data_IF_904145052705
#
_entry.id   IF_904145052705
#
_cell.length_a   1.000
_cell.length_b   1.000
_cell.length_c   1.000
_cell.angle_alpha   90.00
_cell.angle_beta   90.00
_cell.angle_gamma   90.00
#
_symmetry.space_group_name_H-M   'P 1'
#
loop_
_entity.id
_entity.type
_entity.pdbx_description
1 polymer ?
#
# COMPACT_ATOMS: atom_id res chain seq x y z
N UNK A 1 -11.55 -40.33 2.46
CA UNK A 1 -10.68 -39.96 1.62
C UNK A 1 -10.82 -39.28 0.36
N UNK A 2 -12.25 -39.20 -0.21
CA UNK A 2 -12.35 -38.45 -1.31
C UNK A 2 -12.44 -36.53 -1.08
N UNK A 3 -12.92 -36.75 -0.02
CA UNK A 3 -12.87 -35.28 0.12
C UNK A 3 -11.88 -34.00 0.25
N UNK A 4 -10.86 -34.78 -0.39
CA UNK A 4 -9.71 -33.91 -0.96
C UNK A 4 -9.45 -33.62 -2.56
N UNK A 5 -10.26 -34.09 -3.30
CA UNK A 5 -10.15 -34.24 -4.87
C UNK A 5 -9.74 -32.95 -5.36
N UNK A 6 -10.70 -31.74 -4.49
CA UNK A 6 -10.58 -30.34 -4.85
C UNK A 6 -8.79 -29.84 -5.10
N UNK A 7 -8.05 -30.43 -3.40
CA UNK A 7 -6.49 -30.26 -3.09
C UNK A 7 -6.15 -30.39 -4.89
N UNK A 8 -6.35 -31.64 -5.20
CA UNK A 8 -5.91 -32.58 -5.79
C UNK A 8 -5.79 -31.38 -7.20
N UNK A 9 -7.11 -30.79 -7.39
CA UNK A 9 -7.57 -30.00 -8.73
C UNK A 9 -6.90 -28.85 -8.51
N UNK A 10 -6.69 -28.37 -7.69
CA UNK A 10 -5.92 -26.69 -7.19
C UNK A 10 -4.18 -27.45 -7.74
N UNK A 11 -3.47 -28.42 -7.30
CA UNK A 11 -2.36 -28.55 -7.77
C UNK A 11 -2.14 -28.80 -8.84
N UNK A 12 -2.48 -29.54 -9.52
CA UNK A 12 -2.61 -30.23 -11.13
C UNK A 12 -2.55 -28.56 -11.84
N UNK A 13 -4.00 -27.85 -11.69
CA UNK A 13 -4.02 -27.00 -12.14
C UNK A 13 -3.63 -25.96 -12.41
N UNK A 14 -2.20 -25.34 -10.89
CA UNK A 14 -1.43 -24.36 -10.80
C UNK A 14 0.00 -25.26 -11.84
N UNK A 15 -0.15 -26.24 -11.50
CA UNK A 15 1.19 -26.93 -12.07
C UNK A 15 0.87 -26.66 -13.59
N UNK A 16 0.13 -26.88 -14.35
CA UNK A 16 -0.45 -26.62 -15.55
C UNK A 16 -0.58 -24.89 -16.00
N UNK A 17 0.03 -24.17 -14.87
CA UNK A 17 -0.37 -22.87 -15.07
C UNK A 17 -1.87 -22.46 -15.89
N UNK A 18 -3.05 -22.68 -15.40
CA UNK A 18 -4.37 -22.53 -15.79
C UNK A 18 -5.04 -21.44 -15.20
N UNK A 19 -5.90 -20.20 -15.79
CA UNK A 19 -6.19 -19.78 -15.30
C UNK A 19 -6.95 -19.62 -13.57
N UNK A 20 -6.29 -18.71 -12.86
CA UNK A 20 -6.16 -19.22 -11.15
C UNK A 20 -7.77 -18.73 -10.88
N UNK A 21 -8.97 -18.62 -10.96
CA UNK A 21 -10.13 -17.98 -10.89
C UNK A 21 -11.00 -19.77 -11.38
N UNK A 22 -10.66 -19.98 -13.01
CA UNK A 22 -11.39 -20.57 -13.02
C UNK A 22 -10.91 -22.32 -12.12
N UNK A 23 -9.71 -22.50 -11.66
CA UNK A 23 -9.48 -23.67 -11.21
C UNK A 23 -9.74 -23.85 -10.07
N UNK A 24 -9.66 -22.74 -8.99
CA UNK A 24 -10.74 -22.63 -8.15
C UNK A 24 -11.34 -23.08 -7.85
N UNK A 25 -12.57 -22.10 -8.81
CA UNK A 25 -13.78 -22.04 -8.76
C UNK A 25 -14.16 -23.71 -9.43
N UNK A 26 -13.58 -24.68 -10.95
CA UNK A 26 -13.95 -26.07 -10.97
C UNK A 26 -13.55 -26.66 -9.30
N UNK A 27 -11.97 -26.56 -8.37
CA UNK A 27 -12.14 -27.23 -7.55
C UNK A 27 -12.93 -27.10 -6.07
N UNK A 28 -13.43 -25.94 -6.25
CA UNK A 28 -14.87 -25.79 -4.79
C UNK A 28 -16.09 -25.90 -5.50
N UNK A 29 -16.04 -26.34 -6.50
CA UNK A 29 -17.60 -27.10 -6.91
C UNK A 29 -17.78 -28.29 -6.65
N UNK A 30 -16.51 -29.19 -7.69
CA UNK A 30 -15.79 -30.37 -7.72
C UNK A 30 -15.52 -30.85 -5.79
N UNK A 31 -14.92 -30.21 -4.57
CA UNK A 31 -15.40 -30.26 -3.57
C UNK A 31 -16.63 -30.58 -3.04
N UNK A 32 -17.47 -29.09 -3.24
CA UNK A 32 -18.83 -29.23 -2.67
C UNK A 32 -20.28 -30.81 -3.27
N UNK A 33 -19.74 -31.12 -4.35
CA UNK A 33 -20.07 -32.14 -4.87
C UNK A 33 -20.06 -33.31 -4.42
N UNK A 34 -18.66 -33.57 -4.24
CA UNK A 34 -18.08 -34.73 -3.57
C UNK A 34 -18.10 -35.08 -1.69
N UNK A 35 -18.66 -33.52 -1.32
CA UNK A 35 -19.00 -32.94 0.19
C UNK A 35 -20.34 -33.52 0.52
N UNK A 36 -21.35 -34.42 -1.16
CA UNK A 36 -22.71 -34.52 -0.75
C UNK A 36 -23.50 -32.79 -0.94
N UNK A 37 -23.21 -32.11 -0.96
CA UNK A 37 -23.89 -30.48 -1.39
C UNK A 37 -24.90 -30.57 -2.88
N UNK A 38 -25.91 -30.80 -2.77
CA UNK A 38 -26.44 -30.38 -3.60
C UNK A 38 -25.75 -28.66 -4.86
N UNK A 39 -25.92 -28.66 -5.92
CA UNK A 39 -25.86 -27.15 -6.70
C UNK A 39 -26.52 -25.94 -6.41
N UNK A 40 -27.48 -25.81 -6.05
CA UNK A 40 -27.72 -24.78 -4.77
C UNK A 40 -27.31 -24.48 -4.05
N UNK A 41 -27.13 -25.34 -3.15
CA UNK A 41 -26.59 -25.11 -1.62
C UNK A 41 -24.81 -24.90 -1.72
N UNK A 42 -24.15 -25.42 -2.87
CA UNK A 42 -22.56 -24.81 -2.99
C UNK A 42 -22.75 -23.20 -3.41
N UNK A 43 -23.73 -22.87 -4.35
CA UNK A 43 -23.87 -21.65 -4.64
C UNK A 43 -24.37 -20.41 -3.38
N UNK A 44 -25.06 -21.39 -2.58
CA UNK A 44 -25.20 -20.69 -1.22
C UNK A 44 -23.89 -20.20 -0.49
N UNK A 45 -23.39 -21.03 -0.10
CA UNK A 45 -22.04 -21.34 0.72
C UNK A 45 -21.52 -20.66 -0.10
N UNK A 46 -20.81 -20.53 -1.38
CA UNK A 46 -19.74 -19.87 -1.84
C UNK A 46 -20.66 -18.42 -2.05
N UNK A 47 -21.82 -17.80 -1.89
CA UNK A 47 -22.25 -16.32 -1.26
C UNK A 47 -21.83 -16.24 -0.37
N UNK A 48 -22.08 -17.24 0.78
CA UNK A 48 -21.69 -16.32 2.45
C UNK A 48 -20.99 -16.21 2.03
N UNK A 49 -19.86 -17.25 2.08
CA UNK A 49 -18.62 -16.74 1.88
C UNK A 49 -17.88 -15.57 1.30
N UNK A 50 -17.97 -15.28 0.01
CA UNK A 50 -18.35 -13.91 -0.51
C UNK A 50 -19.24 -12.60 0.37
N UNK A 51 -19.80 -13.01 1.43
CA UNK A 51 -20.32 -11.50 1.74
C UNK A 51 -19.76 -11.80 3.77
N UNK A 52 -19.25 -13.11 3.93
CA UNK A 52 -18.64 -12.82 5.29
C UNK A 52 -17.36 -12.23 5.14
N UNK A 53 -16.61 -12.68 4.16
CA UNK A 53 -15.27 -11.88 3.80
C UNK A 53 -15.42 -10.63 2.88
N UNK A 54 -16.32 -9.87 2.76
CA UNK A 54 -16.98 -8.90 2.44
C UNK A 54 -15.63 -7.92 2.21
N UNK A 55 -14.57 -8.07 3.30
CA UNK A 55 -12.73 -6.89 2.91
C UNK A 55 -12.55 -7.27 1.84
N UNK A 56 -12.18 -8.82 1.37
CA UNK A 56 -12.01 -8.98 -0.07
C UNK A 56 -12.07 -8.66 -1.18
N UNK A 57 -13.56 -8.53 -1.10
CA UNK A 57 -14.38 -7.98 -1.91
C UNK A 57 -14.72 -6.96 -2.39
N UNK A 58 -13.61 -5.90 -1.31
CA UNK A 58 -14.45 -4.34 -1.37
C UNK A 58 -13.32 -3.80 -2.60
N UNK A 59 -12.36 -4.34 -3.08
CA UNK A 59 -11.09 -3.85 -4.19
C UNK A 59 -12.07 -3.69 -5.66
N UNK A 60 -13.61 -4.66 -5.86
CA UNK A 60 -14.34 -4.59 -6.11
C UNK A 60 -14.94 -3.27 -6.76
N UNK A 61 -15.12 -2.87 -5.55
CA UNK A 61 -15.80 -1.11 -5.44
C UNK A 61 -14.94 -0.14 -5.69
N UNK A 62 -13.65 -0.83 -4.71
CA UNK A 62 -11.81 0.58 -5.27
C UNK A 62 -12.20 0.56 -6.56
N UNK A 63 -12.29 0.46 -7.34
CA UNK A 63 -11.90 -0.13 -8.94
C UNK A 63 -12.78 1.26 -9.53
N UNK A 64 -14.10 0.92 -9.63
CA UNK A 64 -15.26 2.25 -10.03
C UNK A 64 -14.51 3.81 -8.88
N UNK A 65 -14.81 3.48 -7.93
CA UNK A 65 -14.35 4.68 -6.98
C UNK A 65 -13.02 5.03 -7.96
N UNK A 66 -12.30 4.56 -7.82
CA UNK A 66 -11.00 4.95 -8.42
C UNK A 66 -11.50 5.96 -10.05
N UNK A 67 -11.63 4.90 -10.79
CA UNK A 67 -12.16 5.30 -12.61
C UNK A 67 -13.09 6.84 -12.02
N UNK A 68 -14.06 6.97 -11.21
CA UNK A 68 -14.78 8.13 -10.49
C UNK A 68 -13.69 9.28 -10.54
N UNK A 69 -13.06 8.84 -9.37
CA UNK A 69 -12.12 9.92 -8.86
C UNK A 69 -11.01 10.34 -10.50
N UNK A 70 -10.11 9.75 -10.94
CA UNK A 70 -9.75 10.12 -12.10
C UNK A 70 -10.27 11.03 -13.41
N UNK A 71 -11.56 10.06 -13.63
CA UNK A 71 -12.42 10.68 -14.84
C UNK A 71 -12.87 12.68 -14.01
N UNK A 72 -13.20 13.07 -12.75
CA UNK A 72 -13.16 14.12 -12.26
C UNK A 72 -12.15 15.06 -11.81
N UNK A 73 -10.90 14.43 -12.75
CA UNK A 73 -9.46 15.32 -12.59
C UNK A 73 -8.67 15.10 -11.90
N UNK A 74 -8.96 14.02 -10.52
CA UNK A 74 -7.91 13.94 -9.58
C UNK A 74 -6.54 14.15 -9.52
N UNK A 75 -6.38 13.33 -10.94
CA UNK A 75 -4.79 13.56 -11.31
C UNK A 75 -4.06 14.90 -11.93
N UNK A 76 -5.50 15.79 -12.45
CA UNK A 76 -4.88 17.40 -13.07
C UNK A 76 -4.88 17.90 -11.63
N UNK A 77 -6.00 18.11 -10.65
CA UNK A 77 -5.62 18.77 -9.46
C UNK A 77 -4.61 18.77 -8.26
N UNK A 78 -4.31 17.01 -8.06
CA UNK A 78 -3.05 16.70 -7.37
C UNK A 78 -2.03 17.37 -8.52
N UNK A 79 -1.37 17.35 -9.17
CA UNK A 79 -0.53 17.94 -10.16
C UNK A 79 -0.53 19.51 -10.18
N UNK A 80 -1.56 20.09 -10.10
CA UNK A 80 -1.30 21.64 -10.13
C UNK A 80 -1.50 22.18 -8.33
N UNK A 81 -1.72 20.87 -7.29
CA UNK A 81 -1.14 21.06 -6.29
C UNK A 81 0.12 20.79 -6.11
N UNK A 82 0.73 19.68 -6.79
CA UNK A 82 2.21 19.74 -6.85
C UNK A 82 2.84 21.09 -7.30
N UNK A 83 2.23 21.48 -8.31
CA UNK A 83 3.23 22.76 -9.00
C UNK A 83 2.63 23.57 -8.17
N UNK A 84 1.84 24.04 -7.20
CA UNK A 84 1.70 25.59 -6.03
C UNK A 84 2.49 25.27 -5.37
N UNK A 85 3.37 24.43 -5.14
CA UNK A 85 3.95 23.55 -4.10
C UNK A 85 5.63 24.52 -4.61
N UNK A 86 5.80 24.69 -5.38
CA UNK A 86 7.32 25.17 -6.03
C UNK A 86 8.34 26.14 -5.12
N UNK A 87 7.29 26.70 -3.92
CA UNK A 87 8.05 27.02 -3.07
C UNK A 87 8.77 27.18 -1.89
N UNK A 88 8.80 25.63 -2.04
CA UNK A 88 9.71 24.86 -0.68
C UNK A 88 11.00 24.15 -1.29
N UNK A 89 11.93 24.43 -0.24
CA UNK A 89 13.20 24.19 -0.45
C UNK A 89 13.35 22.60 -0.39
N UNK A 90 14.25 21.78 -1.06
CA UNK A 90 14.60 20.47 -0.69
C UNK A 90 14.76 20.22 0.89
N UNK A 91 15.51 20.68 1.61
CA UNK A 91 15.65 21.00 2.97
C UNK A 91 14.24 20.98 3.76
N UNK A 92 13.61 22.10 3.75
CA UNK A 92 11.84 22.25 3.99
C UNK A 92 11.13 20.71 3.34
N UNK A 93 10.85 20.29 2.66
CA UNK A 93 10.23 19.04 1.83
C UNK A 93 11.01 17.83 3.09
N UNK A 94 12.31 17.30 3.13
CA UNK A 94 12.87 16.59 3.83
C UNK A 94 12.45 16.54 5.38
N UNK A 95 12.08 17.89 5.95
CA UNK A 95 12.25 17.93 7.74
C UNK A 95 11.01 18.23 7.82
N UNK A 96 9.91 18.44 7.08
CA UNK A 96 8.52 18.39 7.08
C UNK A 96 7.78 16.70 7.05
N UNK A 97 8.88 16.06 6.08
CA UNK A 97 8.48 15.09 6.14
C UNK A 97 8.70 13.82 7.33
N UNK A 98 9.96 13.93 7.80
CA UNK A 98 10.59 13.58 9.08
C UNK A 98 9.51 13.81 10.17
N UNK A 99 9.33 14.86 10.08
CA UNK A 99 8.20 15.63 11.70
C UNK A 99 7.16 15.04 11.50
N UNK A 100 6.52 14.24 10.08
CA UNK A 100 5.19 13.70 9.79
C UNK A 100 5.38 12.23 10.46
N UNK A 101 6.50 11.66 9.67
CA UNK A 101 6.62 10.35 10.38
C UNK A 101 7.41 10.30 11.15
N UNK A 102 7.98 10.97 12.49
CA UNK A 102 8.06 11.33 13.55
C UNK A 102 6.54 10.94 14.05
N UNK A 103 5.79 12.01 14.04
CA UNK A 103 4.36 11.77 15.30
C UNK A 103 3.52 10.64 14.45
N UNK A 104 3.52 10.25 12.97
CA UNK A 104 3.18 8.87 12.77
C UNK A 104 3.80 7.75 13.39
N UNK A 105 4.78 7.57 13.54
CA UNK A 105 5.60 6.54 14.38
C UNK A 105 5.04 6.70 16.07
N UNK A 106 4.87 7.54 16.07
CA UNK A 106 4.43 7.92 17.95
C UNK A 106 3.31 7.66 18.26
N UNK A 107 2.15 7.79 17.22
CA UNK A 107 0.91 7.50 17.07
C UNK A 107 0.51 5.58 17.32
N UNK A 108 2.21 4.81 16.73
CA UNK A 108 2.36 3.23 16.18
C UNK A 108 1.77 3.46 15.12
N UNK A 109 1.34 4.06 13.98
CA UNK A 109 1.18 4.20 12.79
C UNK A 109 2.07 3.43 11.97
N UNK A 110 1.64 2.22 11.79
CA UNK A 110 3.14 2.32 10.31
C UNK A 110 2.46 2.33 9.17
N UNK A 111 3.00 3.77 8.95
CA UNK A 111 3.26 4.27 7.66
C UNK A 111 4.85 3.42 6.67
N UNK A 112 4.51 2.96 5.37
CA UNK A 112 5.16 2.40 4.84
C UNK A 112 6.74 2.88 4.79
N UNK A 113 7.53 1.74 4.70
CA UNK A 113 9.36 2.39 5.15
C UNK A 113 9.62 2.79 3.72
N UNK A 114 10.89 3.26 4.05
CA UNK A 114 11.94 3.04 2.99
C UNK A 114 11.54 3.22 1.54
N UNK A 115 11.31 2.31 0.88
CA UNK A 115 10.85 1.88 -0.52
C UNK A 115 9.52 2.29 -0.72
N UNK A 116 8.51 2.68 -0.23
CA UNK A 116 7.28 2.87 -0.74
C UNK A 116 6.93 4.35 -0.59
N UNK A 117 7.64 5.09 0.71
CA UNK A 117 7.38 6.65 0.43
C UNK A 117 8.55 7.67 0.10
N UNK A 118 9.75 6.94 0.25
CA UNK A 118 10.94 7.73 0.03
C UNK A 118 11.62 7.82 -1.59
N UNK A 119 11.32 6.69 -2.58
CA UNK A 119 11.21 7.08 -3.03
C UNK A 119 10.43 7.34 -4.62
N UNK A 120 9.13 6.75 -4.41
CA UNK A 120 8.13 7.69 -5.51
C UNK A 120 7.52 8.65 -4.98
N UNK A 121 8.08 9.07 -3.53
CA UNK A 121 7.55 10.68 -3.53
C UNK A 121 8.54 11.67 -2.83
N UNK A 122 9.30 11.43 -1.93
CA UNK A 122 10.19 12.33 -0.92
C UNK A 122 11.21 12.75 -1.69
N UNK A 123 11.93 11.63 -2.43
CA UNK A 123 12.88 12.51 -3.48
C UNK A 123 12.85 12.68 -4.58
N UNK A 124 11.57 12.33 -5.22
CA UNK A 124 11.14 13.59 -6.43
C UNK A 124 10.26 14.75 -5.73
N UNK A 125 10.18 15.05 -5.06
CA UNK A 125 9.82 16.78 -4.32
C UNK A 125 10.80 16.83 -3.88
N UNK A 126 12.24 16.37 -3.25
CA UNK A 126 13.11 17.05 -2.73
C UNK A 126 13.88 17.58 -4.25
N UNK A 127 13.83 16.48 -4.99
CA UNK A 127 14.34 16.75 -6.29
C UNK A 127 14.00 18.17 -6.65
N UNK A 128 13.23 17.89 -7.46
CA UNK A 128 12.13 18.89 -7.73
C UNK A 128 11.89 20.39 -7.11
N UNK A 129 12.14 20.27 -6.11
CA UNK A 129 12.31 21.72 -4.93
C UNK A 129 13.56 21.88 -5.23
N UNK A 130 14.86 21.36 -5.35
CA UNK A 130 16.38 21.92 -5.47
C UNK A 130 16.06 22.47 -7.11
N UNK A 131 15.63 21.58 -8.02
CA UNK A 131 15.58 22.05 -9.32
C UNK A 131 14.86 23.55 -9.61
N UNK A 132 13.69 23.65 -8.96
CA UNK A 132 13.13 24.63 -9.20
C UNK A 132 14.09 26.16 -8.19
N UNK A 133 14.74 26.16 -7.46
CA UNK A 133 15.21 26.81 -6.40
C UNK A 133 16.59 27.72 -7.03
N UNK A 134 17.26 25.96 -7.58
CA UNK A 134 19.05 26.57 -8.03
C UNK A 134 19.09 26.08 -9.03
N UNK A 135 18.08 25.31 -10.14
CA UNK A 135 18.46 25.66 -11.82
C UNK A 135 18.61 23.83 -11.65
N UNK A 136 19.55 23.47 -12.94
CA UNK A 136 20.12 22.32 -12.67
C UNK A 136 21.02 21.69 -11.54
N UNK A 137 20.75 20.61 -10.88
CA UNK A 137 21.35 20.43 -9.76
C UNK A 137 22.44 19.23 -10.10
N UNK A 138 23.84 19.60 -9.78
CA UNK A 138 24.95 18.33 -10.07
C UNK A 138 23.95 16.76 -9.30
N UNK A 139 25.44 16.01 -10.29
CA UNK A 139 25.12 14.54 -9.52
C UNK A 139 25.69 14.59 -7.96
N UNK A 140 26.35 15.31 -7.50
CA UNK A 140 26.56 15.26 -6.46
C UNK A 140 25.79 16.13 -5.61
N UNK A 141 25.17 16.87 -5.70
CA UNK A 141 23.92 17.59 -4.95
C UNK A 141 22.73 16.23 -4.85
N UNK A 142 22.97 15.85 -6.29
CA UNK A 142 21.40 14.70 -6.16
C UNK A 142 21.96 13.40 -5.18
N UNK A 143 22.99 13.26 -5.37
CA UNK A 143 23.47 12.22 -4.31
C UNK A 143 22.98 12.44 -2.93
N UNK A 144 23.74 13.88 -2.42
CA UNK A 144 23.62 14.28 -1.12
C UNK A 144 21.81 14.53 -0.77
N UNK A 145 20.73 14.80 -1.75
CA UNK A 145 19.38 14.77 -1.60
C UNK A 145 18.89 13.11 -1.26
N UNK A 146 19.78 12.57 -1.91
CA UNK A 146 19.32 10.54 -2.02
C UNK A 146 19.69 10.71 -0.73
N UNK A 147 20.77 10.53 -0.07
CA UNK A 147 21.34 10.69 1.32
C UNK A 147 20.59 10.89 2.31
N UNK A 148 19.99 12.53 2.53
CA UNK A 148 19.24 12.91 3.46
C UNK A 148 17.80 12.37 3.74
N UNK A 149 17.06 12.01 2.47
CA UNK A 149 16.10 11.48 1.94
C UNK A 149 16.23 10.02 2.31
N UNK A 150 17.10 9.10 1.87
CA UNK A 150 17.50 8.12 2.98
C UNK A 150 17.68 8.13 4.96
N UNK A 151 18.01 9.17 4.94
CA UNK A 151 18.66 9.03 6.42
C UNK A 151 16.95 9.94 7.53
N UNK A 152 16.39 10.57 6.73
CA UNK A 152 15.03 11.33 7.10
C UNK A 152 13.86 10.24 7.32
N UNK A 153 13.74 8.94 6.98
CA UNK A 153 13.06 7.88 7.10
C UNK A 153 13.60 7.06 8.63
N UNK A 154 14.70 6.77 8.58
CA UNK A 154 15.00 6.43 9.74
C UNK A 154 15.21 7.12 11.01
N UNK A 155 15.96 7.99 10.85
CA UNK A 155 15.57 9.43 12.21
C UNK A 155 14.22 9.43 12.51
N UNK A 156 13.13 9.54 11.81
CA UNK A 156 11.86 9.94 12.08
C UNK A 156 11.16 8.50 12.95
N UNK A 157 11.46 7.32 12.50
CA UNK A 157 11.04 6.10 12.40
C UNK A 157 11.75 5.95 13.86
N UNK A 158 13.18 5.88 14.05
CA UNK A 158 13.90 6.01 15.59
C UNK A 158 12.93 6.99 16.65
N UNK A 159 13.04 8.28 16.29
CA UNK A 159 12.89 9.22 17.37
C UNK A 159 11.50 9.08 17.57
N UNK A 160 10.63 9.16 17.07
CA UNK A 160 9.29 8.82 16.86
C UNK A 160 8.42 8.02 17.98
N UNK A 161 9.09 6.66 17.83
CA UNK A 161 9.22 5.34 18.24
C UNK A 161 9.78 6.37 20.13
N UNK A 162 10.85 6.72 20.15
CA UNK A 162 11.19 7.02 21.76
C UNK A 162 10.40 7.64 22.34
N UNK A 163 9.53 8.84 21.38
CA UNK A 163 8.47 9.71 22.01
C UNK A 163 7.71 9.19 22.72
N UNK A 164 7.41 7.97 21.74
CA UNK A 164 6.02 7.01 22.33
C UNK A 164 6.46 6.61 23.46
N UNK A 165 7.43 6.07 23.61
CA UNK A 165 7.62 5.55 25.05
C UNK A 165 8.15 5.69 26.28
N UNK A 166 8.70 7.40 25.87
CA UNK A 166 8.77 8.31 27.00
C UNK A 166 7.17 8.54 27.90
N UNK A 167 6.40 8.82 26.70
CA UNK A 167 5.19 9.14 26.66
C UNK A 167 3.92 8.01 27.69
N UNK A 168 4.04 7.01 27.28
CA UNK A 168 3.54 5.59 27.99
C UNK A 168 4.15 5.70 29.39
N UNK A 169 5.57 5.17 29.59
CA UNK A 169 6.41 5.30 31.04
C UNK A 169 5.69 6.81 31.57
N UNK A 170 5.41 7.47 30.97
CA UNK A 170 5.17 8.93 31.72
C UNK A 170 4.00 8.65 32.38
N UNK A 171 2.57 7.89 31.60
CA UNK A 171 1.34 7.92 32.16
C UNK A 171 1.40 6.78 33.13
N UNK A 172 2.08 5.75 32.81
CA UNK A 172 2.31 4.60 33.75
C UNK A 172 2.58 5.00 35.13
N UNK A 173 3.23 5.58 35.31
CA UNK A 173 3.97 6.71 36.66
C UNK A 173 2.74 7.41 37.47
#
# INVERSE_FOLDING_TARGET
MIKLIGVLIIVIGFALKLDTIAVVLIAGIATGLVGGLSFPEILSVLGEAFITNRYMSLFLITLPVIGILERYGLRERASDLIKSMKTVSAGKVITTYTFIREIAAALSLRLGGHVQFIRPLVLPMAQGAAESNHGEISEEDLEEIKGYSAAAENIGNFFGKMYLLLVVESCLS
#
